data_IF_887194752271
#
_entry.id   IF_887194752271
#
_cell.length_a   1.000
_cell.length_b   1.000
_cell.length_c   1.000
_cell.angle_alpha   90.00
_cell.angle_beta   90.00
_cell.angle_gamma   90.00
#
_symmetry.space_group_name_H-M   'P 1'
#
loop_
_entity.id
_entity.type
_entity.pdbx_description
1 polymer ?
#
# COMPACT_ATOMS: atom_id res chain seq x y z
N UNK A 1 18.39 -18.36 -6.14
CA UNK A 1 17.33 -18.15 -7.24
C UNK A 1 17.57 -19.61 -7.80
N UNK A 2 16.33 -20.36 -8.55
CA UNK A 2 16.09 -21.63 -8.80
C UNK A 2 17.48 -22.06 -10.17
N UNK A 3 17.83 -20.63 -10.74
CA UNK A 3 18.84 -20.60 -11.68
C UNK A 3 20.02 -20.63 -11.79
N UNK A 4 20.80 -20.38 -10.60
CA UNK A 4 22.29 -20.31 -10.12
C UNK A 4 22.89 -18.98 -10.33
N UNK A 5 21.73 -18.13 -10.57
CA UNK A 5 22.44 -16.69 -10.96
C UNK A 5 21.72 -15.98 -10.12
N UNK A 6 23.07 -14.92 -10.19
CA UNK A 6 22.31 -13.72 -8.99
C UNK A 6 22.04 -12.29 -10.02
N UNK A 7 20.59 -12.25 -9.50
CA UNK A 7 20.74 -11.10 -9.93
C UNK A 7 19.73 -9.52 -9.57
N UNK A 8 20.10 -8.23 -9.99
CA UNK A 8 19.51 -7.36 -9.10
C UNK A 8 17.76 -7.57 -9.11
N UNK A 9 17.67 -7.33 -7.91
CA UNK A 9 16.23 -7.51 -7.76
C UNK A 9 15.57 -6.74 -6.57
N UNK A 10 14.75 -6.04 -7.19
CA UNK A 10 13.46 -5.27 -5.99
C UNK A 10 12.63 -5.84 -5.48
N UNK A 11 12.47 -5.84 -3.87
CA UNK A 11 11.43 -6.57 -3.11
C UNK A 11 10.08 -5.48 -3.51
N UNK A 12 9.16 -5.76 -3.71
CA UNK A 12 7.58 -5.27 -3.44
C UNK A 12 6.97 -5.44 -2.54
N UNK A 13 6.52 -4.41 -1.89
CA UNK A 13 5.32 -4.99 -0.41
C UNK A 13 4.70 -4.04 -0.52
N UNK A 14 2.74 -4.56 -0.46
CA UNK A 14 1.69 -3.79 -0.47
C UNK A 14 1.06 -4.13 0.80
N UNK A 15 0.57 -3.36 1.30
CA UNK A 15 -0.54 -2.85 2.38
C UNK A 15 -1.86 -2.13 1.75
N UNK A 16 -2.35 -3.42 2.06
CA UNK A 16 -4.10 -3.19 1.54
C UNK A 16 -4.92 -3.12 2.03
N UNK A 17 -5.96 -2.43 2.15
CA UNK A 17 -7.03 -2.39 3.23
C UNK A 17 -8.42 -3.89 3.16
N UNK A 18 -8.01 -4.06 4.25
CA UNK A 18 -9.23 -5.55 4.42
C UNK A 18 -10.39 -5.23 3.44
N UNK A 19 -11.35 -3.84 4.31
CA UNK A 19 -12.58 -3.51 3.84
C UNK A 19 -12.64 -3.36 2.31
N UNK A 20 -11.77 -2.59 1.67
CA UNK A 20 -11.71 -1.79 0.54
C UNK A 20 -11.24 -2.43 -1.11
N UNK A 21 -10.18 -3.41 -0.40
CA UNK A 21 -9.14 -4.29 -1.44
C UNK A 21 -8.32 -3.12 -2.29
N UNK A 22 -8.39 -1.89 -1.57
CA UNK A 22 -7.34 -0.74 -1.76
C UNK A 22 -5.86 -1.18 -1.75
N UNK A 23 -5.21 -0.83 -2.73
CA UNK A 23 -3.80 -1.14 -2.15
C UNK A 23 -3.47 0.75 -1.00
N UNK A 24 -2.90 1.03 -0.33
CA UNK A 24 -3.05 1.60 0.39
C UNK A 24 -1.45 2.20 0.29
N UNK A 25 -0.63 1.67 0.84
CA UNK A 25 0.95 1.45 0.30
C UNK A 25 1.53 0.56 -0.54
N UNK A 26 2.00 1.00 -1.54
CA UNK A 26 3.18 -0.08 -2.20
C UNK A 26 4.81 0.29 -1.84
N UNK A 27 5.71 -0.40 -1.23
CA UNK A 27 7.04 0.26 -1.30
C UNK A 27 7.78 -1.09 -1.86
N UNK A 28 8.58 -0.26 -2.41
CA UNK A 28 9.82 -1.10 -3.42
C UNK A 28 11.35 -1.09 -2.52
N UNK A 29 11.62 -2.11 -2.30
CA UNK A 29 13.06 -2.32 -1.42
C UNK A 29 14.00 -3.11 -2.44
N UNK A 30 14.80 -2.95 -1.80
CA UNK A 30 16.27 -3.96 -2.23
C UNK A 30 16.12 -4.99 -1.77
N UNK A 31 16.19 -6.25 -2.79
CA UNK A 31 15.73 -7.41 -2.36
C UNK A 31 16.64 -8.26 -0.96
N UNK A 32 17.78 -7.70 -0.49
CA UNK A 32 18.23 -7.65 0.62
C UNK A 32 17.83 -7.72 1.39
N UNK A 33 16.80 -6.54 1.79
CA UNK A 33 16.22 -5.67 3.23
C UNK A 33 15.10 -7.34 3.26
N UNK A 34 15.14 -7.61 4.51
CA UNK A 34 13.96 -8.82 5.18
C UNK A 34 13.02 -8.17 5.63
N UNK A 35 11.60 -9.21 5.49
CA UNK A 35 10.31 -8.67 5.72
C UNK A 35 10.04 -7.82 7.56
N UNK A 36 10.65 -8.09 8.45
CA UNK A 36 10.54 -7.74 9.60
C UNK A 36 11.44 -6.45 9.63
N UNK A 37 12.45 -5.99 8.92
CA UNK A 37 12.82 -4.64 9.25
C UNK A 37 12.10 -4.00 7.86
N UNK A 38 11.27 -4.14 7.38
CA UNK A 38 10.63 -3.08 6.15
C UNK A 38 8.77 -2.89 6.86
N UNK A 39 8.46 -4.05 7.98
CA UNK A 39 7.15 -3.51 8.60
C UNK A 39 6.70 -2.30 8.78
N UNK A 40 7.86 -1.72 9.75
CA UNK A 40 7.47 -0.20 10.36
C UNK A 40 7.20 0.87 9.26
N UNK A 41 8.16 0.72 8.36
CA UNK A 41 8.35 1.58 7.39
C UNK A 41 6.79 1.80 6.66
N UNK A 42 6.22 0.40 6.02
CA UNK A 42 5.20 -0.18 5.79
C UNK A 42 4.08 0.29 6.18
N UNK A 43 4.19 0.21 7.22
CA UNK A 43 2.60 0.56 7.86
C UNK A 43 2.94 2.13 8.04
N UNK A 44 3.84 2.98 8.80
CA UNK A 44 3.67 4.80 8.19
C UNK A 44 3.70 5.18 7.17
N UNK A 45 4.38 4.39 6.52
CA UNK A 45 3.92 5.30 4.73
C UNK A 45 2.50 4.78 4.65
N UNK A 46 1.71 3.81 4.69
CA UNK A 46 0.39 3.70 4.64
C UNK A 46 -0.83 4.41 5.49
N UNK A 47 -0.36 4.28 6.81
CA UNK A 47 -1.07 6.20 7.43
C UNK A 47 -0.87 7.30 6.72
N UNK A 48 0.28 7.50 6.56
CA UNK A 48 0.49 8.90 5.90
C UNK A 48 -0.31 8.73 4.64
N UNK A 49 -0.42 8.23 4.06
CA UNK A 49 -1.28 7.97 2.59
C UNK A 49 -2.37 8.30 2.88
N UNK A 50 -3.15 7.26 4.38
CA UNK A 50 -4.62 7.82 4.46
C UNK A 50 -4.57 9.16 5.02
N UNK A 51 -3.97 9.89 5.27
CA UNK A 51 -4.19 11.14 6.16
C UNK A 51 -3.59 11.96 4.89
N UNK A 52 -2.80 12.00 3.67
CA UNK A 52 -2.76 12.61 2.55
C UNK A 52 -3.98 12.45 1.80
N UNK A 53 -4.44 11.60 1.55
CA UNK A 53 -5.53 11.45 0.80
C UNK A 53 -7.29 11.77 1.97
N UNK A 54 -6.99 12.81 2.97
CA UNK A 54 -7.88 13.25 3.66
C UNK A 54 -8.60 12.42 4.64
N UNK A 55 -8.57 10.99 4.95
CA UNK A 55 -9.13 10.04 5.70
C UNK A 55 -8.73 10.24 7.06
N UNK A 56 -9.52 10.23 7.86
CA UNK A 56 -9.68 10.58 9.36
C UNK A 56 -8.84 9.15 10.22
N UNK A 57 -9.46 7.88 8.84
CA UNK A 57 -9.19 6.47 9.78
C UNK A 57 -7.77 6.33 9.69
N UNK A 58 -7.82 5.40 11.73
CA UNK A 58 -6.66 5.13 11.70
C UNK A 58 -6.28 3.46 11.87
N UNK A 59 -4.99 3.50 11.45
CA UNK A 59 -4.81 1.74 11.34
C UNK A 59 -5.01 0.80 12.28
N UNK A 60 -6.07 0.21 12.83
CA UNK A 60 -6.43 -0.48 14.59
C UNK A 60 -5.81 -2.06 14.12
N UNK A 61 -6.14 -2.46 12.81
CA UNK A 61 -5.73 -4.16 12.96
C UNK A 61 -4.27 -4.37 12.09
N UNK A 62 -3.25 -4.73 12.34
CA UNK A 62 -2.06 -5.02 11.31
C UNK A 62 -1.94 -6.58 11.11
N UNK A 63 -2.75 -7.30 9.79
CA UNK A 63 -2.54 -8.82 8.98
C UNK A 63 -0.86 -9.05 8.32
N UNK A 64 -0.19 -9.37 9.25
CA UNK A 64 1.50 -9.86 8.05
C UNK A 64 1.24 -11.33 7.77
N UNK A 65 2.52 -11.53 7.02
CA UNK A 65 2.97 -13.06 7.10
C UNK A 65 3.91 -13.36 8.26
N UNK A 66 3.94 -14.38 8.27
CA UNK A 66 5.30 -15.32 9.42
C UNK A 66 6.45 -14.53 8.91
N UNK A 67 6.88 -14.16 7.76
CA UNK A 67 8.15 -13.48 7.75
C UNK A 67 8.19 -11.92 8.56
N UNK A 68 7.13 -11.28 8.60
CA UNK A 68 7.14 -10.00 9.17
C UNK A 68 7.34 -10.40 11.22
N UNK A 69 7.31 -11.52 11.33
CA UNK A 69 7.33 -12.05 13.29
C UNK A 69 8.32 -11.57 13.65
N UNK A 70 8.52 -10.74 14.49
CA UNK A 70 9.63 -9.74 15.12
C UNK A 70 9.45 -9.32 16.58
N UNK A 71 9.50 -9.83 17.96
CA UNK A 71 9.38 -9.56 19.26
C UNK A 71 9.05 -7.57 19.34
N UNK A 72 9.90 -7.14 18.86
CA UNK A 72 10.37 -5.55 18.71
C UNK A 72 9.06 -5.27 17.69
N UNK A 73 8.91 -5.67 16.82
CA UNK A 73 7.48 -5.26 15.84
C UNK A 73 6.33 -5.62 16.58
N UNK A 74 5.86 -6.61 17.01
CA UNK A 74 4.38 -6.48 18.18
C UNK A 74 4.89 -5.69 18.98
N UNK A 75 5.78 -5.21 20.08
CA UNK A 75 5.74 -4.27 20.58
C UNK A 75 5.47 -2.78 20.39
N UNK A 76 6.20 -2.40 18.95
CA UNK A 76 6.19 -1.42 18.53
C UNK A 76 4.79 -0.77 18.09
N UNK A 77 3.94 -1.93 17.48
CA UNK A 77 2.45 -1.99 17.03
C UNK A 77 1.64 -1.52 18.42
N UNK A 78 1.83 -2.49 19.35
CA UNK A 78 1.04 -2.11 20.66
C UNK A 78 1.10 -1.27 21.03
N UNK A 79 2.59 -0.16 21.42
CA UNK A 79 2.98 0.76 21.29
C UNK A 79 1.87 2.19 20.60
N UNK A 80 1.57 1.22 19.55
CA UNK A 80 0.87 2.11 18.75
C UNK A 80 -0.60 2.29 19.15
N UNK A 81 -1.11 1.45 19.78
CA UNK A 81 -2.60 0.63 20.02
C UNK A 81 -3.19 0.24 18.76
N UNK A 82 -1.82 -0.61 17.85
CA UNK A 82 -2.22 -1.33 16.53
C UNK A 82 -2.53 -3.31 17.26
N UNK A 83 -3.35 -3.27 17.03
CA UNK A 83 -3.66 -4.97 17.46
C UNK A 83 -2.64 -5.60 16.21
N UNK A 84 -2.05 -6.54 16.39
CA UNK A 84 -0.89 -7.38 15.24
C UNK A 84 -1.97 -8.71 15.40
N UNK A 85 -1.98 -9.26 13.74
CA UNK A 85 -2.44 -10.96 13.75
C UNK A 85 -1.05 -11.33 12.77
N UNK A 86 -0.23 -11.20 13.14
CA UNK A 86 1.42 -12.21 13.00
C UNK A 86 1.78 -13.63 12.77
N UNK A 87 1.73 -14.92 12.58
CA UNK A 87 1.84 -15.90 12.60
C UNK A 87 3.09 -16.17 12.82
N UNK A 88 3.83 -16.80 14.05
CA UNK A 88 4.85 -17.32 14.21
C UNK A 88 5.41 -18.33 13.14
N UNK A 89 6.78 -17.86 13.29
CA UNK A 89 7.72 -19.10 12.59
C UNK A 89 7.77 -20.08 12.91
N UNK A 90 7.47 -20.92 12.81
CA UNK A 90 7.36 -23.11 13.26
C UNK A 90 9.45 -23.13 13.37
N UNK A 91 9.54 -22.65 14.95
CA UNK A 91 10.83 -22.50 15.14
C UNK A 91 10.77 -24.09 16.10
N UNK A 92 12.08 -24.86 15.93
CA UNK A 92 11.99 -26.28 16.48
C UNK A 92 12.39 -25.89 17.79
N UNK A 93 13.18 -24.99 18.34
CA UNK A 93 13.45 -24.69 19.45
C UNK A 93 12.31 -23.86 20.02
N UNK A 94 11.94 -23.91 21.51
CA UNK A 94 11.45 -23.10 22.19
C UNK A 94 12.16 -21.74 22.63
N UNK A 95 10.99 -21.01 22.41
CA UNK A 95 11.68 -19.62 22.70
C UNK A 95 11.97 -19.12 23.74
N UNK A 96 13.14 -19.09 24.53
CA UNK A 96 13.87 -18.34 25.78
C UNK A 96 13.51 -17.44 25.82
N UNK A 97 12.99 -16.84 26.89
CA UNK A 97 12.42 -15.62 27.88
C UNK A 97 13.22 -14.77 29.15
N UNK A 98 14.65 -15.79 28.94
CA UNK A 98 15.33 -15.25 29.91
C UNK A 98 16.08 -14.04 29.29
N UNK A 99 16.31 -12.72 29.85
CA UNK A 99 16.94 -11.65 29.91
C UNK A 99 16.48 -10.77 28.84
N UNK A 100 14.57 -10.97 28.79
CA UNK A 100 14.02 -10.16 28.30
C UNK A 100 12.80 -9.30 28.81
N UNK A 101 11.98 -8.22 28.55
CA UNK A 101 11.54 -7.36 29.10
C UNK A 101 10.01 -8.51 29.25
N UNK A 102 9.40 -8.14 30.83
CA UNK A 102 8.11 -8.94 30.47
C UNK A 102 6.77 -8.44 29.61
N UNK A 103 7.00 -7.15 29.48
CA UNK A 103 5.76 -6.56 28.52
C UNK A 103 6.49 -6.88 26.91
N UNK A 104 7.43 -7.32 26.47
CA UNK A 104 7.85 -8.35 25.26
C UNK A 104 7.15 -9.37 24.98
N UNK A 105 7.02 -10.52 26.57
CA UNK A 105 6.61 -11.58 26.37
C UNK A 105 5.11 -11.46 26.55
N UNK A 106 4.56 -10.41 26.87
CA UNK A 106 3.20 -10.56 26.68
C UNK A 106 2.42 -9.67 25.45
N UNK A 107 3.28 -8.94 24.92
CA UNK A 107 2.21 -8.58 23.65
C UNK A 107 2.84 -10.14 22.38
N UNK A 108 4.05 -10.77 22.29
CA UNK A 108 3.97 -12.15 21.67
C UNK A 108 2.73 -13.17 21.94
N UNK A 109 2.99 -12.68 23.49
CA UNK A 109 1.39 -14.20 23.61
C UNK A 109 -0.13 -13.21 23.09
N UNK A 110 0.13 -12.32 22.99
CA UNK A 110 -0.91 -11.31 22.70
C UNK A 110 -1.22 -11.53 21.28
N UNK A 111 -0.31 -11.63 20.37
CA UNK A 111 -0.63 -11.68 19.14
C UNK A 111 -0.66 -12.89 18.45
N UNK A 112 -0.43 -13.94 20.11
CA UNK A 112 -0.43 -15.50 19.68
C UNK A 112 -2.15 -15.73 19.42
N UNK A 113 -2.70 -15.13 21.02
CA UNK A 113 -4.10 -15.43 21.17
C UNK A 113 -4.24 -15.19 19.87
N UNK A 114 -4.16 -13.50 19.59
CA UNK A 114 -5.29 -13.29 18.53
C UNK A 114 -5.38 -13.68 17.18
N UNK A 115 -4.24 -14.20 16.68
CA UNK A 115 -4.12 -14.93 15.38
C UNK A 115 -4.72 -17.06 15.57
N UNK A 116 -4.83 -17.35 16.32
CA UNK A 116 -5.16 -18.17 16.58
C UNK A 116 -6.76 -18.17 16.98
N UNK A 117 -7.30 -17.13 17.20
CA UNK A 117 -8.77 -16.41 17.28
C UNK A 117 -9.83 -16.95 16.23
N UNK A 118 -11.03 -17.04 15.99
CA UNK A 118 -11.74 -16.89 15.00
C UNK A 118 -11.32 -15.81 14.08
N UNK A 119 -11.29 -14.60 14.67
CA UNK A 119 -10.82 -13.47 13.90
C UNK A 119 -9.52 -13.48 12.93
N UNK A 120 -8.62 -13.79 13.38
CA UNK A 120 -7.43 -13.83 13.28
C UNK A 120 -7.53 -14.84 11.93
N UNK A 121 -8.23 -15.78 12.36
CA UNK A 121 -8.14 -16.39 10.55
C UNK A 121 -8.90 -16.51 9.57
N UNK A 122 -9.76 -15.63 10.36
CA UNK A 122 -10.70 -15.34 9.14
C UNK A 122 -9.70 -13.84 8.07
N UNK A 123 -8.71 -12.45 9.46
CA UNK A 123 -8.30 -11.61 8.62
C UNK A 123 -7.24 -12.23 7.89
N UNK A 124 -6.23 -13.33 8.59
CA UNK A 124 -5.52 -14.27 7.68
C UNK A 124 -5.97 -14.74 6.68
N UNK A 125 -7.19 -15.01 6.02
CA UNK A 125 -7.51 -15.46 5.33
C UNK A 125 -7.85 -14.39 4.01
N UNK A 126 -8.40 -13.20 4.34
CA UNK A 126 -8.63 -12.21 3.42
C UNK A 126 -7.14 -11.40 3.31
N UNK A 127 -5.94 -11.15 3.95
CA UNK A 127 -5.15 -10.80 3.79
C UNK A 127 -4.51 -11.94 2.37
N UNK A 128 -4.11 -13.10 2.54
CA UNK A 128 -4.02 -13.98 1.77
C UNK A 128 -4.64 -13.53 0.27
N UNK A 129 -5.89 -13.41 -0.02
CA UNK A 129 -6.71 -13.51 -0.80
C UNK A 129 -6.47 -11.74 -1.59
N UNK A 130 -6.50 -10.90 -0.71
CA UNK A 130 -6.22 -9.53 -1.14
C UNK A 130 -4.87 -9.16 -1.77
N UNK A 131 -4.17 -9.58 -0.78
CA UNK A 131 -2.53 -9.09 -1.21
C UNK A 131 -2.07 -10.26 -2.24
N UNK A 132 -2.23 -11.08 -2.50
CA UNK A 132 -1.99 -12.19 -3.42
C UNK A 132 -3.28 -11.76 -4.78
N UNK A 133 -3.71 -11.40 -4.97
CA UNK A 133 -5.20 -10.64 -5.79
C UNK A 133 -4.06 -9.36 -5.86
N UNK A 134 -3.53 -8.63 -5.11
CA UNK A 134 -2.93 -7.10 -5.85
C UNK A 134 -1.62 -7.24 -6.15
N UNK A 135 -0.92 -8.19 -6.17
CA UNK A 135 0.18 -8.66 -6.86
C UNK A 135 -0.05 -9.63 -8.16
N UNK A 136 -0.80 -10.66 -7.96
CA UNK A 136 -1.19 -11.21 -9.44
C UNK A 136 -1.63 -9.76 -10.53
N UNK A 137 -2.45 -8.90 -9.90
CA UNK A 137 -3.09 -7.84 -11.15
C UNK A 137 -1.99 -7.29 -11.27
N UNK A 138 -0.78 -6.52 -10.26
CA UNK A 138 0.23 -5.35 -10.74
C UNK A 138 1.51 -6.46 -11.37
N UNK A 139 1.48 -7.32 -10.91
CA UNK A 139 2.94 -8.04 -11.61
C UNK A 139 2.89 -8.68 -12.71
N UNK A 140 1.25 -9.32 -13.21
CA UNK A 140 1.25 -10.15 -14.10
C UNK A 140 0.50 -9.64 -15.00
N UNK A 141 -0.52 -9.04 -15.24
CA UNK A 141 -1.74 -7.81 -15.55
C UNK A 141 -1.04 -6.91 -16.16
N UNK A 142 -0.49 -6.13 -15.44
CA UNK A 142 0.32 -5.08 -15.43
C UNK A 142 1.95 -5.19 -15.61
N UNK A 143 2.73 -6.66 -15.98
CA UNK A 143 4.07 -6.30 -16.28
C UNK A 143 5.13 -5.69 -15.42
N UNK A 144 4.57 -5.54 -13.81
CA UNK A 144 5.48 -5.24 -12.39
C UNK A 144 5.84 -6.06 -12.27
N UNK A 145 6.50 -6.88 -12.86
CA UNK A 145 7.31 -8.15 -12.39
C UNK A 145 8.67 -7.88 -13.33
N UNK A 146 9.21 -6.81 -14.07
CA UNK A 146 10.25 -6.77 -14.94
C UNK A 146 9.87 -5.71 -15.00
N UNK A 147 11.62 -4.65 -15.37
CA UNK A 147 11.27 -3.58 -15.24
C UNK A 147 12.92 -3.31 -16.14
N UNK A 148 13.01 -2.48 -16.93
CA UNK A 148 14.14 -1.93 -18.22
C UNK A 148 14.56 -0.97 -17.36
N UNK A 149 14.01 -0.23 -16.39
CA UNK A 149 14.29 0.87 -15.44
C UNK A 149 15.49 0.64 -14.48
N UNK A 150 16.67 1.47 -14.50
CA UNK A 150 17.70 1.40 -13.28
C UNK A 150 17.38 2.25 -11.92
N UNK A 151 17.53 2.29 -10.89
CA UNK A 151 17.78 3.05 -9.79
C UNK A 151 16.02 2.94 -9.44
N UNK A 152 16.31 2.51 -7.96
CA UNK A 152 15.35 2.30 -7.17
C UNK A 152 13.83 3.67 -6.96
N UNK A 153 14.22 4.67 -7.45
CA UNK A 153 13.42 5.87 -7.29
C UNK A 153 12.13 5.67 -8.67
N UNK A 154 13.21 5.13 -10.02
CA UNK A 154 12.55 4.97 -11.29
C UNK A 154 11.43 4.15 -11.12
N UNK A 155 12.24 2.81 -10.82
CA UNK A 155 11.54 1.37 -10.54
C UNK A 155 10.33 1.80 -9.63
N UNK A 156 10.37 2.33 -8.65
CA UNK A 156 9.16 2.74 -7.54
C UNK A 156 8.11 3.76 -8.40
N UNK A 157 8.51 4.62 -8.63
CA UNK A 157 7.91 5.74 -9.95
C UNK A 157 6.70 4.57 -10.95
N UNK A 158 7.60 3.87 -11.19
CA UNK A 158 6.56 2.89 -12.46
C UNK A 158 5.57 1.78 -11.67
N UNK A 159 6.39 1.18 -10.73
CA UNK A 159 5.41 0.14 -10.14
C UNK A 159 4.15 1.41 -9.20
N UNK A 160 4.41 2.39 -9.07
CA UNK A 160 3.03 2.96 -8.31
C UNK A 160 2.33 3.35 -8.94
N UNK A 161 2.62 3.77 -10.09
CA UNK A 161 1.74 3.89 -11.70
C UNK A 161 0.48 2.64 -11.81
N UNK A 162 1.27 1.70 -12.07
CA UNK A 162 1.06 0.00 -11.81
C UNK A 162 -0.29 -0.20 -10.90
N UNK A 163 0.02 0.01 -9.32
CA UNK A 163 -1.10 0.09 -8.66
C UNK A 163 -1.66 1.07 -8.43
N UNK A 164 -1.60 2.14 -8.69
CA UNK A 164 -2.77 3.49 -8.92
C UNK A 164 -3.94 2.65 -10.01
N UNK A 165 -3.38 2.46 -11.11
CA UNK A 165 -4.52 1.70 -12.43
C UNK A 165 -4.87 0.96 -11.22
N UNK A 166 -4.70 -0.48 -10.72
CA UNK A 166 -5.16 -1.10 -10.22
C UNK A 166 -6.52 -0.99 -9.30
N UNK A 167 -5.71 0.01 -8.21
CA UNK A 167 -6.79 0.84 -7.34
C UNK A 167 -8.03 1.50 -8.40
N UNK A 168 -7.76 2.11 -9.10
CA UNK A 168 -8.92 2.85 -10.15
C UNK A 168 -9.49 1.72 -10.68
N UNK A 169 -9.28 0.74 -10.97
CA UNK A 169 -10.26 -0.15 -10.88
C UNK A 169 -10.90 -1.04 -9.97
N UNK A 170 -10.30 -1.09 -8.98
CA UNK A 170 -11.25 -1.42 -7.99
C UNK A 170 -12.11 -0.22 -7.74
N UNK A 171 -12.04 0.53 -7.35
CA UNK A 171 -12.76 2.09 -7.25
C UNK A 171 -13.89 2.09 -7.93
N UNK A 172 -13.65 2.02 -9.45
CA UNK A 172 -14.48 1.69 -10.51
C UNK A 172 -15.66 0.68 -10.64
N UNK A 173 -15.16 -0.69 -10.40
CA UNK A 173 -15.82 -1.83 -9.70
C UNK A 173 -16.94 -1.59 -8.35
N UNK A 174 -16.56 -0.67 -7.58
CA UNK A 174 -17.51 -0.32 -6.06
C UNK A 174 -18.15 0.76 -6.27
N UNK A 175 -17.93 1.63 -6.98
CA UNK A 175 -18.31 2.59 -7.29
C UNK A 175 -19.29 2.85 -8.12
N UNK A 176 -18.86 1.98 -9.36
CA UNK A 176 -20.18 1.99 -10.50
C UNK A 176 -20.78 1.03 -10.84
N UNK A 177 -20.31 -0.04 -10.47
CA UNK A 177 -20.74 -1.71 -10.53
C UNK A 177 -19.81 -2.24 -11.85
N UNK A 178 -19.29 -1.06 -12.92
CA UNK A 178 -18.20 -1.58 -13.94
C UNK A 178 -17.42 -2.83 -13.73
N UNK A 179 -18.14 -3.72 -14.61
CA UNK A 179 -17.30 -4.91 -14.53
C UNK A 179 -15.85 -5.31 -15.28
N UNK A 180 -15.55 -6.43 -15.28
CA UNK A 180 -13.84 -6.91 -15.66
C UNK A 180 -13.93 -6.14 -17.28
N UNK A 181 -12.91 -5.41 -17.84
CA UNK A 181 -12.73 -5.52 -19.39
C UNK A 181 -13.42 -6.43 -20.02
N UNK A 182 -13.14 -7.51 -19.76
CA UNK A 182 -14.00 -8.57 -20.65
C UNK A 182 -15.77 -8.30 -20.74
N UNK A 183 -16.23 -7.84 -19.54
CA UNK A 183 -17.71 -7.06 -19.80
C UNK A 183 -18.08 -6.02 -20.68
N UNK A 184 -16.59 -5.48 -20.93
CA UNK A 184 -16.82 -3.95 -21.46
C UNK A 184 -16.86 -4.15 -22.83
N UNK A 185 -16.00 -5.34 -23.37
CA UNK A 185 -16.16 -5.59 -24.91
C UNK A 185 -17.57 -5.66 -25.64
N UNK A 186 -18.70 -5.83 -24.80
CA UNK A 186 -19.95 -6.10 -25.27
C UNK A 186 -20.58 -5.32 -25.17
N UNK A 187 -20.16 -4.15 -24.36
CA UNK A 187 -20.77 -2.74 -24.29
C UNK A 187 -20.04 -1.23 -24.67
N UNK A 188 -19.13 -1.36 -25.82
CA UNK A 188 -17.59 -0.37 -25.93
C UNK A 188 -18.65 0.98 -26.72
N UNK A 189 -19.57 1.03 -27.07
CA UNK A 189 -20.36 2.23 -27.74
C UNK A 189 -21.17 3.25 -26.49
N UNK A 190 -21.78 2.70 -25.15
CA UNK A 190 -21.95 3.16 -24.11
C UNK A 190 -20.94 3.43 -22.95
N UNK A 191 -20.25 2.76 -23.03
CA UNK A 191 -19.21 2.82 -22.04
C UNK A 191 -17.92 4.17 -22.26
N UNK A 192 -18.20 4.15 -23.24
CA UNK A 192 -16.84 5.40 -24.20
C UNK A 192 -17.33 6.54 -23.78
N UNK A 193 -18.51 6.60 -24.52
CA UNK A 193 -19.67 8.41 -24.66
C UNK A 193 -19.41 8.99 -22.84
N UNK A 194 -20.02 7.71 -21.64
CA UNK A 194 -19.38 8.24 -20.28
C UNK A 194 -18.27 8.44 -19.76
N UNK A 195 -17.49 7.70 -20.42
CA UNK A 195 -15.72 7.94 -19.92
C UNK A 195 -15.57 9.05 -20.75
N UNK A 196 -15.57 9.34 -21.81
CA UNK A 196 -15.02 10.60 -22.38
C UNK A 196 -15.63 11.88 -21.72
N UNK A 197 -17.31 11.70 -21.66
CA UNK A 197 -17.63 12.92 -20.99
C UNK A 197 -17.09 13.36 -19.44
N UNK A 198 -16.55 12.27 -18.68
CA UNK A 198 -16.24 11.82 -17.14
C UNK A 198 -14.65 12.90 -17.67
N UNK A 199 -13.81 12.19 -18.97
CA UNK A 199 -12.80 12.60 -18.50
C UNK A 199 -12.63 14.50 -18.98
N UNK A 200 -13.44 14.86 -19.94
CA UNK A 200 -13.84 16.25 -20.36
C UNK A 200 -14.31 16.78 -19.47
N UNK A 201 -15.52 16.87 -18.02
CA UNK A 201 -15.45 17.17 -17.47
C UNK A 201 -14.56 17.40 -16.25
N UNK A 202 -13.71 16.60 -16.28
CA UNK A 202 -12.88 16.78 -15.21
C UNK A 202 -11.68 17.43 -16.07
N UNK A 203 -11.20 17.55 -17.53
CA UNK A 203 -10.35 18.85 -17.94
C UNK A 203 -10.91 20.26 -17.83
N UNK A 204 -12.15 20.13 -18.31
CA UNK A 204 -13.29 21.63 -17.86
C UNK A 204 -13.26 22.08 -16.75
N UNK A 205 -13.01 21.10 -15.61
CA UNK A 205 -13.22 21.69 -14.40
C UNK A 205 -11.79 21.71 -14.24
N UNK A 206 -10.56 21.13 -14.30
CA UNK A 206 -8.93 21.65 -14.14
C UNK A 206 -8.76 23.10 -15.25
N UNK A 207 -9.37 23.14 -16.14
CA UNK A 207 -9.40 24.16 -16.92
C UNK A 207 -9.97 25.11 -16.32
N UNK A 208 -10.63 25.39 -15.87
CA UNK A 208 -11.61 26.19 -14.79
C UNK A 208 -11.31 27.02 -13.78
N UNK A 209 -10.55 25.85 -13.34
CA UNK A 209 -9.11 25.78 -11.89
C UNK A 209 -7.85 26.71 -12.36
N UNK A 210 -7.86 26.32 -13.30
CA UNK A 210 -6.26 27.03 -13.65
C UNK A 210 -6.64 28.42 -14.05
N UNK A 211 -7.70 28.58 -14.98
CA UNK A 211 -8.23 29.96 -15.06
C UNK A 211 -8.72 30.58 -13.86
N UNK A 212 -8.86 30.18 -12.79
CA UNK A 212 -8.71 30.98 -11.40
C UNK A 212 -7.92 31.47 -11.04
N UNK A 213 -6.59 30.35 -10.99
CA UNK A 213 -5.29 30.97 -10.52
C UNK A 213 -4.32 31.59 -11.68
N UNK A 214 -4.66 31.79 -12.65
CA UNK A 214 -4.44 32.66 -13.51
C UNK A 214 -4.47 34.36 -13.43
N UNK A 215 -6.21 34.15 -13.40
CA UNK A 215 -6.57 35.95 -13.24
C UNK A 215 -6.13 35.89 -11.61
N UNK A 216 -6.17 35.48 -10.50
CA UNK A 216 -5.49 35.48 -8.79
C UNK A 216 -4.26 36.12 -9.18
N UNK A 217 -3.01 35.61 -9.98
CA UNK A 217 -1.84 35.98 -10.60
C UNK A 217 -1.45 37.27 -11.20
N UNK A 218 -2.73 37.54 -11.60
CA UNK A 218 -3.17 39.16 -12.68
C UNK A 218 -2.87 40.15 -11.80
N UNK A 219 -3.34 40.15 -10.45
CA UNK A 219 -3.97 41.51 -9.84
C UNK A 219 -3.17 41.34 -8.42
N UNK A 220 -2.16 40.70 -8.15
CA UNK A 220 -0.92 40.41 -7.26
C UNK A 220 0.38 41.30 -7.58
N UNK A 221 0.22 42.52 -7.33
CA UNK A 221 1.29 43.13 -6.67
C UNK A 221 2.43 42.54 -6.86
N UNK A 222 3.63 42.34 -7.16
CA UNK A 222 5.14 41.42 -7.44
C UNK A 222 6.16 42.69 -5.99
N UNK A 223 5.29 42.24 -5.02
CA UNK A 223 6.79 42.25 -3.30
C UNK A 223 7.36 41.33 -3.79
N UNK A 224 8.78 41.72 -4.56
CA UNK A 224 9.50 40.92 -3.91
C UNK A 224 10.59 41.55 -2.54
N UNK A 225 10.78 40.97 -1.73
CA UNK A 225 11.23 41.33 -0.06
C UNK A 225 12.34 40.43 -0.03
N UNK A 226 13.45 41.14 -0.97
CA UNK A 226 14.60 40.62 -0.51
C UNK A 226 15.06 40.40 1.11
N UNK A 227 14.99 39.16 1.74
CA UNK A 227 15.81 39.02 2.87
C UNK A 227 17.29 38.85 2.66
N UNK A 228 18.20 39.67 3.36
CA UNK A 228 19.90 39.88 3.00
C UNK A 228 20.11 39.06 4.29
N UNK A 229 21.09 37.73 4.13
CA UNK A 229 21.39 37.47 5.52
C UNK A 229 22.46 38.15 6.09
N UNK A 230 22.39 37.66 7.85
CA UNK A 230 23.75 38.37 8.73
C UNK A 230 23.64 36.65 9.23
#
# INVERSE_FOLDING_TARGET
MKDGTTHLAYKAEHTVDLGSDMVVSADIYPANRSDHDTLKESVVQAQKNLILAGSEAAIEDLVADKGYHKAENLAWAEGWGVRTYIPEREDKLQRRWTDKPAELKADVYGNRRRVRGSRGKRLGRLRSEFVERSFAHVCETGEGRRTWLRGLIEVSKRYLIQVAARNLGVMMRKMFGMGTPRSLQGGLAAVSHHFFALVVDCITWMAARCSDVAVHWSDGDLRVASAAAA
#
